data_IF_774225123729
#
_entry.id   IF_774225123729
#
_cell.length_a   1.000
_cell.length_b   1.000
_cell.length_c   1.000
_cell.angle_alpha   90.00
_cell.angle_beta   90.00
_cell.angle_gamma   90.00
#
_symmetry.space_group_name_H-M   'P 1'
#
loop_
_entity.id
_entity.type
_entity.pdbx_description
1 polymer ?
#
# COMPACT_ATOMS: atom_id res chain seq x y z
N UNK A 1 5.01 -11.83 -17.72
CA UNK A 1 6.35 -12.25 -16.70
C UNK A 1 6.62 -13.34 -17.08
N UNK A 2 7.77 -13.81 -17.27
CA UNK A 2 7.92 -15.14 -17.36
C UNK A 2 7.93 -16.23 -16.45
N UNK A 3 7.75 -17.55 -16.11
CA UNK A 3 7.45 -18.24 -15.37
C UNK A 3 8.02 -18.30 -13.76
N UNK A 4 9.12 -18.39 -14.56
CA UNK A 4 11.09 -18.56 -13.32
C UNK A 4 10.54 -17.11 -12.38
N UNK A 5 10.66 -16.12 -13.24
CA UNK A 5 10.42 -14.65 -12.36
C UNK A 5 9.57 -14.73 -11.68
N UNK A 6 8.13 -15.76 -11.62
CA UNK A 6 7.18 -15.77 -10.47
C UNK A 6 7.68 -16.41 -9.18
N UNK A 7 8.90 -17.37 -9.69
CA UNK A 7 9.33 -17.81 -8.02
C UNK A 7 10.47 -17.52 -7.82
N UNK A 8 11.44 -16.82 -8.57
CA UNK A 8 12.77 -16.53 -8.21
C UNK A 8 12.64 -15.26 -7.94
N UNK A 9 11.69 -13.93 -8.29
CA UNK A 9 11.54 -12.79 -8.14
C UNK A 9 10.66 -12.18 -7.50
N UNK A 10 11.25 -11.05 -6.44
CA UNK A 10 10.26 -10.40 -5.16
C UNK A 10 9.19 -10.13 -5.53
N UNK A 11 8.52 -9.78 -4.68
CA UNK A 11 6.90 -8.98 -5.04
C UNK A 11 7.07 -7.68 -5.70
N UNK A 12 8.06 -6.67 -5.38
CA UNK A 12 8.14 -5.57 -6.36
C UNK A 12 8.19 -5.63 -8.03
N UNK A 13 8.98 -7.06 -7.99
CA UNK A 13 8.42 -7.00 -9.71
C UNK A 13 7.47 -7.43 -10.00
N UNK A 14 6.67 -8.23 -9.29
CA UNK A 14 5.21 -8.59 -9.47
C UNK A 14 4.32 -7.22 -10.01
N UNK A 15 4.54 -6.36 -8.61
CA UNK A 15 3.98 -4.89 -9.05
C UNK A 15 4.05 -4.19 -9.88
N UNK A 16 5.38 -3.90 -10.56
CA UNK A 16 5.98 -3.13 -11.36
C UNK A 16 5.49 -4.33 -12.65
N UNK A 17 5.53 -5.21 -12.77
CA UNK A 17 5.36 -5.87 -13.84
C UNK A 17 3.87 -5.63 -14.37
N UNK A 18 2.57 -5.52 -13.45
CA UNK A 18 1.37 -4.69 -13.69
C UNK A 18 1.39 -3.61 -13.84
N UNK A 19 2.00 -2.29 -13.45
CA UNK A 19 1.29 -1.12 -13.12
C UNK A 19 2.02 -0.98 -14.56
N UNK A 20 3.34 -1.32 -15.13
CA UNK A 20 4.43 -0.23 -16.16
C UNK A 20 3.41 -0.68 -17.33
N UNK A 21 2.62 -2.23 -17.62
CA UNK A 21 1.48 -1.55 -18.71
C UNK A 21 0.49 -0.50 -18.83
N UNK A 22 -0.09 -0.63 -17.05
CA UNK A 22 -1.25 0.75 -16.92
C UNK A 22 -0.69 1.93 -17.42
N UNK A 23 0.18 2.27 -16.93
CA UNK A 23 1.33 3.37 -16.93
C UNK A 23 1.46 3.95 -18.74
N UNK A 24 1.94 3.12 -19.36
CA UNK A 24 2.04 3.14 -20.62
C UNK A 24 0.61 3.62 -21.59
N UNK A 25 -0.41 2.64 -21.24
CA UNK A 25 -1.78 2.52 -21.72
C UNK A 25 -2.49 4.12 -21.69
N UNK A 26 -2.01 4.45 -20.15
CA UNK A 26 -2.58 6.16 -19.84
C UNK A 26 -1.32 6.90 -20.30
N UNK A 27 -0.36 6.71 -20.97
CA UNK A 27 0.35 7.78 -21.12
C UNK A 27 1.38 8.75 -19.68
N UNK A 28 1.46 7.50 -18.97
CA UNK A 28 2.64 8.22 -18.04
C UNK A 28 3.61 7.26 -17.56
N UNK A 29 4.35 8.43 -17.43
CA UNK A 29 5.92 7.83 -16.76
C UNK A 29 6.34 7.70 -15.81
N UNK A 30 6.31 6.29 -15.08
CA UNK A 30 6.94 6.14 -13.32
C UNK A 30 8.47 6.81 -13.56
N UNK A 31 8.01 7.48 -12.37
CA UNK A 31 10.03 7.23 -11.77
C UNK A 31 10.05 6.72 -10.86
N UNK A 32 11.55 6.43 -10.78
CA UNK A 32 12.78 5.95 -10.46
C UNK A 32 13.13 6.54 -9.64
N UNK A 33 13.44 6.65 -8.09
CA UNK A 33 14.49 7.64 -7.25
C UNK A 33 15.82 6.33 -6.77
N UNK A 34 16.83 7.29 -6.74
CA UNK A 34 18.22 6.71 -6.12
C UNK A 34 17.71 6.30 -4.54
N UNK A 35 18.57 5.48 -4.28
CA UNK A 35 18.65 4.77 -2.62
C UNK A 35 18.81 5.64 -1.64
N UNK A 36 19.54 6.43 -2.28
CA UNK A 36 20.04 7.83 -1.19
C UNK A 36 18.87 8.80 -1.26
N UNK A 37 17.89 8.86 -1.82
CA UNK A 37 16.45 9.91 -1.96
C UNK A 37 15.44 8.84 -1.31
N UNK A 38 15.18 7.55 -1.28
CA UNK A 38 14.56 6.92 -0.47
C UNK A 38 14.80 6.64 0.95
N UNK A 39 16.22 6.62 1.25
CA UNK A 39 16.41 7.05 2.51
C UNK A 39 16.39 8.12 2.95
N UNK A 40 16.72 9.87 2.78
CA UNK A 40 15.92 10.16 3.17
C UNK A 40 14.58 11.15 3.45
N UNK A 41 13.35 9.94 2.86
CA UNK A 41 12.23 10.48 2.59
C UNK A 41 11.65 10.05 4.53
N UNK A 42 10.56 11.14 4.28
CA UNK A 42 9.87 11.56 5.34
C UNK A 42 9.10 9.93 5.95
N UNK A 43 9.56 9.90 7.43
CA UNK A 43 9.49 8.43 8.13
C UNK A 43 7.76 8.61 7.98
N UNK A 44 6.86 7.22 8.18
CA UNK A 44 5.55 6.60 8.31
C UNK A 44 5.38 7.16 9.25
N UNK A 45 3.92 7.85 8.94
CA UNK A 45 3.31 8.64 10.01
C UNK A 45 1.84 7.69 10.91
N UNK A 46 1.44 6.85 10.01
CA UNK A 46 0.57 5.58 10.60
C UNK A 46 1.09 4.62 11.01
N UNK A 47 0.57 4.14 12.22
CA UNK A 47 0.94 2.87 12.84
C UNK A 47 -0.92 2.33 12.45
N UNK A 48 -0.90 0.79 13.05
CA UNK A 48 -1.80 -0.09 12.54
C UNK A 48 -2.49 0.19 14.24
N UNK A 49 -4.17 -0.01 14.40
CA UNK A 49 -4.39 -0.08 15.85
C UNK A 49 -4.19 -1.23 15.91
N UNK A 50 -4.06 -1.51 17.12
CA UNK A 50 -3.81 -2.70 17.88
C UNK A 50 -4.66 -2.99 18.89
N UNK A 51 -5.79 -3.43 19.34
CA UNK A 51 -6.02 -3.26 20.67
C UNK A 51 -5.86 -4.46 22.16
N UNK A 52 -5.51 -3.78 22.96
CA UNK A 52 -4.71 -4.43 24.12
C UNK A 52 -6.18 -5.74 24.17
N UNK A 53 -5.38 -7.08 24.45
CA UNK A 53 -6.25 -8.18 24.60
C UNK A 53 -7.11 -8.07 25.76
N UNK A 54 -7.96 -8.58 26.34
CA UNK A 54 -8.70 -8.78 27.74
C UNK A 54 -8.41 -10.55 28.05
N UNK A 55 -7.25 -10.48 29.13
CA UNK A 55 -6.86 -11.67 29.27
C UNK A 55 -7.91 -12.15 30.46
N UNK A 56 -9.09 -12.61 30.08
CA UNK A 56 -9.72 -13.37 30.92
C UNK A 56 -10.49 -15.14 30.14
N UNK A 57 -10.55 -16.09 31.21
CA UNK A 57 -11.61 -17.04 30.50
C UNK A 57 -12.91 -16.77 30.09
N UNK A 58 -13.55 -16.73 28.28
CA UNK A 58 -14.53 -16.54 28.16
C UNK A 58 -15.24 -18.07 28.27
N UNK A 59 -16.44 -18.63 28.50
CA UNK A 59 -16.87 -19.65 28.25
C UNK A 59 -17.90 -19.77 27.29
N UNK A 60 -18.27 -18.46 27.09
CA UNK A 60 -19.53 -18.02 25.37
C UNK A 60 -18.69 -18.04 24.41
N UNK A 61 -19.80 -18.37 23.68
CA UNK A 61 -18.73 -17.97 22.18
C UNK A 61 -18.90 -16.73 21.86
N UNK A 62 -17.12 -15.95 21.07
CA UNK A 62 -17.02 -15.24 20.39
C UNK A 62 -17.18 -15.10 19.12
N UNK A 63 -18.12 -13.99 18.80
CA UNK A 63 -17.94 -14.00 17.08
C UNK A 63 -16.46 -12.85 16.71
N UNK A 64 -15.97 -13.42 15.37
CA UNK A 64 -15.01 -12.40 15.29
C UNK A 64 -15.18 -12.28 14.02
N UNK A 65 -14.72 -10.94 13.16
CA UNK A 65 -15.21 -10.37 12.69
C UNK A 65 -13.68 -9.76 11.89
N UNK A 66 -13.76 -10.05 10.38
CA UNK A 66 -12.17 -9.58 9.57
C UNK A 66 -12.64 -8.74 8.61
N UNK A 67 -12.07 -7.66 7.90
CA UNK A 67 -12.51 -7.16 6.85
C UNK A 67 -11.68 -7.71 5.71
N UNK A 68 -12.20 -8.82 4.71
CA UNK A 68 -12.07 -9.29 3.46
C UNK A 68 -10.89 -7.88 2.95
N UNK A 69 -9.54 -8.16 2.47
CA UNK A 69 -8.71 -7.33 1.23
C UNK A 69 -9.02 -5.79 1.89
N UNK A 70 -8.50 -5.55 3.52
CA UNK A 70 -9.04 -3.85 3.83
C UNK A 70 -7.98 -2.95 2.94
N UNK A 71 -6.64 -3.25 2.81
CA UNK A 71 -6.28 -2.06 2.47
C UNK A 71 -6.52 -2.18 1.00
N UNK A 72 -6.39 -3.21 0.28
CA UNK A 72 -6.81 -2.74 -1.07
C UNK A 72 -7.99 -2.28 -1.45
N UNK A 73 -9.12 -2.34 -0.25
CA UNK A 73 -10.76 -1.86 -0.43
C UNK A 73 -10.45 -0.01 -0.37
N UNK A 74 -9.53 -0.15 0.79
CA UNK A 74 -9.40 1.31 1.05
C UNK A 74 -8.61 2.09 -0.18
N UNK A 75 -8.03 1.77 -0.41
CA UNK A 75 -7.25 2.31 -1.91
C UNK A 75 -7.95 2.68 -3.01
N UNK A 76 -9.39 1.67 -3.32
CA UNK A 76 -10.51 1.80 -4.64
C UNK A 76 -11.15 2.72 -4.03
N UNK A 77 -11.19 2.74 -2.49
CA UNK A 77 -12.52 3.24 -2.37
C UNK A 77 -12.26 4.89 -2.10
N UNK A 78 -11.20 5.13 -1.77
CA UNK A 78 -10.27 6.37 -0.85
C UNK A 78 -9.97 7.32 -2.32
N UNK A 79 -9.58 6.17 -3.77
CA UNK A 79 -8.96 7.08 -4.46
C UNK A 79 -7.43 6.81 -4.73
N UNK A 80 -6.50 6.44 -3.97
CA UNK A 80 -5.32 6.50 -3.84
C UNK A 80 -4.36 5.83 -4.65
N UNK A 81 -3.84 6.81 -5.11
CA UNK A 81 -2.69 6.33 -6.03
C UNK A 81 -1.45 7.68 -6.17
N UNK A 82 -0.52 7.18 -6.91
CA UNK A 82 0.40 7.97 -7.52
C UNK A 82 0.29 9.35 -8.00
N UNK A 83 -0.76 8.87 -8.95
CA UNK A 83 -1.36 10.01 -10.28
C UNK A 83 -2.48 10.98 -9.30
N UNK A 84 -3.21 10.84 -8.12
CA UNK A 84 -4.18 11.31 -7.38
C UNK A 84 -3.36 11.92 -6.48
N UNK A 85 -2.02 11.91 -5.68
CA UNK A 85 -1.30 12.35 -4.91
C UNK A 85 -0.82 14.00 -5.47
N UNK A 86 -1.84 15.04 -4.48
CA UNK A 86 -1.50 16.43 -4.22
C UNK A 86 -0.66 17.12 -3.65
N UNK A 87 -0.23 16.47 -2.68
CA UNK A 87 0.90 16.56 -1.28
C UNK A 87 -0.69 17.01 -0.33
N UNK A 88 0.49 17.77 0.70
CA UNK A 88 0.13 18.10 2.08
C UNK A 88 -1.28 19.05 2.11
N UNK A 89 -2.37 19.23 2.28
CA UNK A 89 -3.06 20.34 2.69
C UNK A 89 -2.10 21.53 3.09
N UNK A 90 -1.01 21.63 3.89
CA UNK A 90 -0.42 22.36 4.66
C UNK A 90 0.34 23.20 3.50
N UNK A 91 1.01 22.14 2.46
CA UNK A 91 1.78 23.03 1.46
C UNK A 91 0.63 23.58 0.62
N UNK A 92 -0.63 23.51 0.32
CA UNK A 92 -1.23 23.84 -0.67
C UNK A 92 -2.13 25.14 0.03
N UNK A 93 -2.61 25.33 1.09
CA UNK A 93 -3.19 26.53 1.58
C UNK A 93 -3.21 27.39 2.42
N UNK A 94 -1.20 26.91 2.64
CA UNK A 94 -0.31 27.58 3.72
C UNK A 94 0.40 28.90 2.55
#
# INVERSE_FOLDING_TARGET
MPFQDVIERGSQYRVESMLFPLCRSNNLLPIRFDKNFVEQQRAYQAIPLIFEPEITYRSDPVAVFDFQSLYPSIIIAYNYCYSTCLGRLQNIFG
#
